data_IF_605090185916
#
_entry.id   IF_605090185916
#
_cell.length_a   1.000
_cell.length_b   1.000
_cell.length_c   1.000
_cell.angle_alpha   90.00
_cell.angle_beta   90.00
_cell.angle_gamma   90.00
#
_symmetry.space_group_name_H-M   'P 1'
#
loop_
_entity.id
_entity.type
_entity.pdbx_description
1 polymer ?
#
# COMPACT_ATOMS: atom_id res chain seq x y z
N UNK A 1 -21.85 14.02 -23.62
CA UNK A 1 -21.21 12.59 -23.40
C UNK A 1 -19.73 13.24 -23.41
N UNK A 2 -19.90 12.44 -22.20
CA UNK A 2 -18.31 12.46 -21.73
C UNK A 2 -18.46 10.83 -20.91
N UNK A 3 -18.05 9.77 -20.72
CA UNK A 3 -18.11 8.73 -20.10
C UNK A 3 -17.54 7.57 -21.02
N UNK A 4 -16.66 7.34 -21.92
CA UNK A 4 -16.17 6.13 -22.25
C UNK A 4 -14.94 5.76 -21.92
N UNK A 5 -13.71 7.23 -21.67
CA UNK A 5 -12.42 7.02 -21.83
C UNK A 5 -11.99 6.43 -20.65
N UNK A 6 -12.42 6.87 -19.15
CA UNK A 6 -11.48 6.79 -18.06
C UNK A 6 -12.20 5.29 -17.95
N UNK A 7 -13.22 4.44 -18.11
CA UNK A 7 -13.79 3.06 -18.18
C UNK A 7 -12.40 2.22 -18.77
N UNK A 8 -12.51 2.85 -19.86
CA UNK A 8 -11.19 1.94 -21.20
C UNK A 8 -10.30 1.44 -20.44
N UNK A 9 -9.65 2.66 -19.95
CA UNK A 9 -7.96 2.50 -19.33
C UNK A 9 -8.00 1.44 -17.86
N UNK A 10 -9.28 1.94 -17.15
CA UNK A 10 -9.34 1.12 -16.10
C UNK A 10 -9.83 -0.34 -16.52
N UNK A 11 -10.86 -0.73 -17.53
CA UNK A 11 -10.88 -2.13 -17.67
C UNK A 11 -9.15 -2.75 -18.47
N UNK A 12 -8.61 -1.92 -19.10
CA UNK A 12 -7.18 -2.75 -19.71
C UNK A 12 -6.12 -2.54 -18.33
N UNK A 13 -6.24 -1.91 -17.17
CA UNK A 13 -5.32 -2.04 -16.14
C UNK A 13 -6.38 -3.00 -15.09
N UNK A 14 -7.37 -3.33 -14.70
CA UNK A 14 -7.65 -4.29 -14.28
C UNK A 14 -7.45 -5.93 -14.10
N UNK A 15 -6.89 -6.61 -15.25
CA UNK A 15 -5.93 -8.00 -14.79
C UNK A 15 -4.66 -7.27 -13.99
N UNK A 16 -4.30 -6.20 -14.11
CA UNK A 16 -2.68 -6.26 -13.64
C UNK A 16 -3.02 -5.87 -12.09
N UNK A 17 -4.16 -5.17 -11.40
CA UNK A 17 -4.48 -5.21 -10.38
C UNK A 17 -4.91 -6.03 -9.70
N UNK A 18 -5.94 -7.09 -10.49
CA UNK A 18 -6.37 -8.47 -9.95
C UNK A 18 -4.74 -9.39 -9.44
N UNK A 19 -4.14 -9.14 -10.48
CA UNK A 19 -2.85 -9.97 -10.18
C UNK A 19 -1.70 -9.55 -8.80
N UNK A 20 -2.12 -8.37 -8.51
CA UNK A 20 -1.53 -8.10 -7.55
C UNK A 20 -2.01 -8.05 -6.20
N UNK A 21 -3.74 -7.77 -6.06
CA UNK A 21 -4.75 -8.38 -5.26
C UNK A 21 -4.44 -9.93 -4.83
N UNK A 22 -4.46 -10.42 -5.74
CA UNK A 22 -3.98 -12.30 -6.12
C UNK A 22 -2.93 -12.18 -4.97
N UNK A 23 -1.53 -11.68 -5.16
CA UNK A 23 -0.02 -11.82 -4.74
C UNK A 23 -0.21 -11.62 -3.29
N UNK A 24 -1.01 -10.42 -3.17
CA UNK A 24 -1.43 -10.16 -1.67
C UNK A 24 -2.09 -10.95 -1.15
N UNK A 25 -3.08 -11.88 -1.31
CA UNK A 25 -3.72 -12.82 -0.42
C UNK A 25 -2.66 -13.70 -0.27
N UNK A 26 -2.03 -14.65 -1.60
CA UNK A 26 -0.64 -15.93 -1.51
C UNK A 26 -0.38 -15.71 -0.27
N UNK A 27 0.49 -14.20 -0.35
CA UNK A 27 1.09 -13.61 0.75
C UNK A 27 0.67 -13.70 2.58
N UNK A 28 -0.78 -13.61 2.36
CA UNK A 28 -0.94 -13.70 3.21
C UNK A 28 -1.12 -15.23 3.89
N UNK A 29 -1.78 -15.92 3.05
CA UNK A 29 -1.89 -17.95 3.05
C UNK A 29 -0.64 -18.48 3.48
N UNK A 30 0.38 -17.76 3.20
CA UNK A 30 1.85 -17.93 3.21
C UNK A 30 2.41 -17.73 4.75
N UNK A 31 1.76 -16.82 5.46
CA UNK A 31 2.29 -16.44 6.97
C UNK A 31 2.12 -17.37 7.98
N UNK A 32 1.45 -18.75 7.60
CA UNK A 32 1.77 -19.57 8.83
C UNK A 32 3.27 -20.26 8.38
N UNK A 33 3.51 -20.56 7.37
CA UNK A 33 4.38 -20.94 7.11
C UNK A 33 5.90 -20.05 7.23
N UNK A 34 5.89 -19.04 6.67
CA UNK A 34 6.80 -17.92 7.78
C UNK A 34 6.87 -17.91 8.90
N UNK A 35 5.71 -18.15 9.88
CA UNK A 35 6.23 -18.17 10.89
C UNK A 35 6.28 -19.74 11.81
N UNK A 36 6.84 -20.16 11.24
CA UNK A 36 7.18 -22.15 11.75
C UNK A 36 8.59 -22.10 11.12
N UNK A 37 8.67 -21.33 10.10
CA UNK A 37 10.45 -21.24 9.84
C UNK A 37 10.81 -20.18 10.50
N UNK A 38 9.74 -19.04 11.42
CA UNK A 38 10.66 -18.20 11.70
C UNK A 38 10.87 -18.87 13.88
N UNK A 39 9.74 -19.84 13.99
CA UNK A 39 10.47 -20.66 15.16
C UNK A 39 11.17 -21.08 15.08
N UNK A 40 11.20 -22.43 13.93
CA UNK A 40 12.88 -22.82 13.63
C UNK A 40 13.93 -22.13 13.88
N UNK A 41 14.16 -21.47 13.31
CA UNK A 41 15.35 -20.68 12.83
C UNK A 41 15.72 -19.48 13.93
N UNK A 42 15.25 -19.54 14.89
CA UNK A 42 15.15 -18.38 15.80
C UNK A 42 16.56 -17.32 16.08
N UNK A 43 17.32 -18.40 16.58
CA UNK A 43 18.93 -17.89 16.77
C UNK A 43 19.66 -18.04 15.63
N UNK A 44 19.12 -17.83 14.05
CA UNK A 44 20.01 -17.58 13.35
C UNK A 44 19.44 -16.95 12.15
N UNK A 45 19.68 -15.47 11.84
CA UNK A 45 18.63 -14.70 11.19
C UNK A 45 19.26 -15.28 9.63
N UNK A 46 20.37 -15.18 9.55
CA UNK A 46 21.41 -15.47 8.10
C UNK A 46 19.71 -16.53 7.39
N UNK A 47 20.02 -17.72 8.12
CA UNK A 47 18.96 -19.10 7.78
C UNK A 47 17.82 -18.46 7.76
N UNK A 48 17.33 -18.06 8.95
CA UNK A 48 15.71 -17.46 8.14
C UNK A 48 15.30 -16.65 7.09
N UNK A 49 16.15 -15.78 6.67
CA UNK A 49 16.17 -14.60 5.55
C UNK A 49 16.50 -16.08 4.37
N UNK A 50 16.83 -16.58 4.40
CA UNK A 50 17.04 -17.84 3.47
C UNK A 50 16.23 -18.69 3.43
N UNK A 51 15.47 -19.19 4.37
CA UNK A 51 14.13 -20.32 3.76
C UNK A 51 13.14 -19.53 3.50
N UNK A 52 12.73 -18.08 4.56
CA UNK A 52 11.62 -17.46 3.66
C UNK A 52 11.95 -16.75 1.99
N UNK A 53 13.32 -16.54 1.91
CA UNK A 53 13.89 -16.72 0.26
C UNK A 53 13.64 -17.26 -0.43
N UNK A 54 13.86 -18.61 -0.33
CA UNK A 54 13.50 -20.48 -0.65
C UNK A 54 11.64 -20.31 -0.65
N UNK A 55 10.88 -20.47 0.23
CA UNK A 55 10.04 -20.48 0.46
C UNK A 55 9.00 -19.36 -0.24
N UNK A 56 9.51 -18.18 -1.06
CA UNK A 56 8.99 -17.28 -2.23
C UNK A 56 9.12 -17.72 -3.55
N UNK A 57 10.50 -18.45 -3.10
CA UNK A 57 10.91 -18.53 -5.23
C UNK A 57 10.27 -20.31 -4.99
N UNK A 58 10.03 -21.19 -4.36
CA UNK A 58 9.16 -22.62 -4.62
C UNK A 58 7.54 -22.20 -4.54
N UNK A 59 6.78 -21.26 -4.14
CA UNK A 59 5.54 -20.66 -4.24
C UNK A 59 5.49 -20.05 -5.65
N UNK A 60 6.53 -19.35 -6.59
CA UNK A 60 7.16 -18.56 -7.70
C UNK A 60 6.11 -17.60 -6.95
N UNK A 61 6.02 -17.20 -6.18
CA UNK A 61 5.41 -15.49 -5.64
C UNK A 61 6.79 -14.62 -5.43
N UNK A 62 6.70 -13.83 -6.35
CA UNK A 62 7.33 -12.44 -6.23
C UNK A 62 6.79 -11.01 -5.63
N UNK A 63 7.98 -11.13 -4.42
CA UNK A 63 7.04 -9.79 -3.55
C UNK A 63 7.20 -8.24 -4.59
N UNK A 64 8.04 -8.21 -5.04
CA UNK A 64 7.67 -6.61 -5.63
C UNK A 64 7.02 -6.88 -6.79
N UNK A 65 5.97 -7.84 -6.96
CA UNK A 65 4.80 -7.71 -8.15
C UNK A 65 4.03 -6.51 -7.23
N UNK A 66 4.00 -6.37 -6.15
CA UNK A 66 3.10 -5.24 -5.94
C UNK A 66 3.52 -3.88 -5.98
N UNK A 67 4.96 -3.50 -6.24
CA UNK A 67 5.58 -2.45 -5.94
C UNK A 67 5.13 -2.09 -7.83
N UNK A 68 5.24 -2.77 -8.58
CA UNK A 68 4.92 -2.21 -9.89
C UNK A 68 3.94 -1.68 -10.36
N UNK A 69 2.53 -1.99 -9.52
CA UNK A 69 1.79 -0.97 -10.15
C UNK A 69 1.84 1.04 -9.72
N UNK A 70 2.69 1.07 -8.25
CA UNK A 70 2.95 2.50 -8.04
C UNK A 70 4.18 2.91 -8.42
N UNK A 71 4.96 2.25 -9.60
CA UNK A 71 6.11 2.53 -10.76
C UNK A 71 4.64 3.38 -11.64
N UNK A 72 4.02 2.35 -12.12
CA UNK A 72 3.17 2.33 -13.51
C UNK A 72 2.41 3.87 -13.01
N UNK A 73 2.06 4.25 -12.33
CA UNK A 73 0.94 5.16 -11.79
C UNK A 73 1.96 6.35 -12.09
N UNK A 74 2.71 6.76 -11.31
CA UNK A 74 4.08 7.34 -11.40
C UNK A 74 3.80 8.67 -12.54
N UNK A 75 3.89 8.02 -13.64
CA UNK A 75 4.04 8.66 -15.14
C UNK A 75 2.71 9.17 -15.36
N UNK A 76 1.23 8.70 -14.77
CA UNK A 76 0.32 9.42 -14.91
C UNK A 76 -0.24 10.14 -13.84
N UNK A 77 0.46 10.34 -12.73
CA UNK A 77 -0.07 10.95 -11.68
C UNK A 77 0.88 12.28 -12.06
N UNK A 78 1.62 12.30 -12.47
CA UNK A 78 2.52 13.89 -13.18
C UNK A 78 2.01 14.67 -14.27
N UNK A 79 1.61 13.48 -15.28
CA UNK A 79 1.04 13.76 -16.58
C UNK A 79 -0.53 14.56 -16.12
N UNK A 80 -1.53 14.41 -14.91
CA UNK A 80 -2.59 14.51 -14.58
C UNK A 80 -2.21 15.92 -13.94
N UNK A 81 -1.15 15.98 -12.96
CA UNK A 81 -0.90 17.03 -11.92
C UNK A 81 -0.59 18.34 -12.77
N UNK A 82 -0.12 18.23 -14.10
CA UNK A 82 0.44 19.08 -14.97
C UNK A 82 -1.05 19.32 -15.79
N UNK A 83 -1.82 18.30 -16.50
CA UNK A 83 -2.55 19.30 -17.01
C UNK A 83 -3.68 19.76 -16.39
N UNK A 84 -4.02 19.52 -15.23
CA UNK A 84 -5.11 20.10 -14.54
C UNK A 84 -4.52 21.64 -13.87
N UNK A 85 -2.91 21.38 -13.02
CA UNK A 85 -2.72 22.67 -13.07
C UNK A 85 -2.68 23.76 -13.45
N UNK A 86 -2.39 23.63 -15.79
CA UNK A 86 -2.21 24.11 -16.40
C UNK A 86 -4.04 24.89 -16.53
N UNK A 87 -4.74 24.03 -16.68
CA UNK A 87 -6.20 24.22 -17.21
C UNK A 87 -6.68 25.15 -15.43
N UNK A 88 -6.30 25.18 -14.50
CA UNK A 88 -6.72 25.82 -13.46
C UNK A 88 -6.06 27.21 -13.63
N UNK A 89 -4.84 27.25 -13.70
CA UNK A 89 -4.06 28.76 -13.99
C UNK A 89 -5.19 29.18 -15.50
N UNK A 90 -5.16 28.74 -16.16
CA UNK A 90 -6.03 29.26 -17.45
C UNK A 90 -7.32 29.73 -17.40
N UNK A 91 -8.07 29.43 -15.91
CA UNK A 91 -8.98 29.48 -16.10
C UNK A 91 -10.27 28.76 -16.11
N UNK A 92 -9.99 27.46 -16.85
CA UNK A 92 -10.82 26.72 -17.33
C UNK A 92 -11.60 25.40 -16.44
N UNK A 93 -11.49 25.59 -15.07
CA UNK A 93 -11.83 24.42 -14.28
C UNK A 93 -12.69 25.54 -13.13
N UNK A 94 -13.45 26.63 -13.17
CA UNK A 94 -14.57 27.36 -12.57
C UNK A 94 -15.66 26.70 -12.36
N UNK A 95 -15.73 25.00 -12.56
CA UNK A 95 -17.10 24.62 -12.38
C UNK A 95 -17.17 24.38 -10.95
N UNK A 96 -18.19 24.08 -10.09
CA UNK A 96 -18.61 23.77 -9.08
C UNK A 96 -18.85 22.07 -9.23
N UNK A 97 -17.82 20.90 -8.02
CA UNK A 97 -18.39 19.74 -8.20
C UNK A 97 -18.61 19.49 -6.58
N UNK A 98 -20.40 18.58 -6.49
CA UNK A 98 -20.55 18.59 -5.63
C UNK A 98 -20.79 19.60 -4.09
N UNK A 99 -20.22 19.56 -3.11
CA UNK A 99 -19.64 20.81 -1.94
C UNK A 99 -18.60 21.50 -2.34
N UNK A 100 -17.84 21.33 -3.58
CA UNK A 100 -16.99 21.80 -3.66
C UNK A 100 -16.90 22.88 -4.54
N UNK A 101 -16.71 24.32 -4.37
CA UNK A 101 -16.67 25.81 -5.08
C UNK A 101 -16.57 25.76 -6.32
N UNK A 102 -15.26 25.38 -6.52
CA UNK A 102 -14.24 25.38 -7.98
C UNK A 102 -13.19 24.43 -7.95
N UNK A 103 -13.05 23.50 -9.19
CA UNK A 103 -12.12 22.91 -9.18
C UNK A 103 -10.89 23.28 -9.60
N UNK A 104 -10.48 24.52 -10.15
CA UNK A 104 -9.08 25.04 -9.95
C UNK A 104 -8.99 25.34 -8.35
N UNK A 105 -9.64 25.67 -7.60
CA UNK A 105 -9.41 26.34 -5.99
C UNK A 105 -8.74 24.99 -5.16
N UNK A 106 -8.57 25.54 -4.07
CA UNK A 106 -8.15 27.10 -3.71
C UNK A 106 -6.60 27.31 -4.47
N UNK A 107 -6.01 26.40 -4.80
CA UNK A 107 -4.60 26.50 -5.37
C UNK A 107 -4.80 26.94 -7.13
N UNK A 108 -4.68 28.28 -7.02
CA UNK A 108 -4.38 28.57 -8.31
C UNK A 108 -3.59 30.14 -8.49
N UNK A 109 -2.62 29.77 -9.28
CA UNK A 109 -2.08 31.30 -9.26
C UNK A 109 -2.70 31.92 -10.14
N UNK A 110 -2.96 33.46 -10.06
CA UNK A 110 -1.91 34.15 -9.02
C UNK A 110 -2.38 34.38 -7.23
N UNK A 111 -4.05 33.95 -7.28
CA UNK A 111 -4.38 33.89 -6.23
C UNK A 111 -3.94 33.27 -5.10
N UNK A 112 -3.59 32.09 -4.69
CA UNK A 112 -2.62 31.59 -3.75
C UNK A 112 -1.87 30.15 -3.85
N UNK A 113 -0.84 29.85 -3.97
CA UNK A 113 0.22 28.83 -4.03
C UNK A 113 0.21 27.87 -2.98
N UNK A 114 0.29 26.82 -3.15
CA UNK A 114 0.30 25.83 -1.36
C UNK A 114 -0.52 25.71 -0.84
N UNK A 115 0.05 26.09 0.56
CA UNK A 115 -1.22 26.29 1.89
C UNK A 115 -1.12 27.66 2.11
N UNK A 116 -0.85 29.11 1.02
CA UNK A 116 -1.01 30.15 1.82
C UNK A 116 -2.54 30.66 1.40
N UNK A 117 -3.22 29.82 1.17
CA UNK A 117 -5.03 30.03 1.32
C UNK A 117 -5.51 29.76 2.73
N UNK A 118 -4.79 28.83 3.16
CA UNK A 118 -5.25 28.75 4.80
C UNK A 118 -3.83 29.11 5.74
N UNK A 119 -3.12 29.72 5.55
CA UNK A 119 -2.09 30.22 6.66
C UNK A 119 -2.41 32.07 6.72
N UNK A 120 -2.28 32.16 4.83
CA UNK A 120 -2.37 33.91 4.98
C UNK A 120 -3.69 34.76 4.83
N UNK A 121 -4.30 35.85 4.72
CA UNK A 121 -5.46 37.04 5.01
C UNK A 121 -5.95 36.49 5.77
N UNK A 122 -6.08 35.93 6.52
CA UNK A 122 -7.00 35.52 8.72
C UNK A 122 -7.21 37.69 8.37
N UNK A 123 -9.12 37.66 8.73
CA UNK A 123 -9.04 38.85 9.31
C UNK A 123 -9.90 38.90 10.14
N UNK A 124 -9.92 39.87 11.29
CA UNK A 124 -10.83 39.57 11.82
C UNK A 124 -12.24 40.32 11.59
N UNK A 125 -13.63 39.86 11.53
CA UNK A 125 -14.86 40.37 11.24
C UNK A 125 -15.64 41.01 12.37
N UNK A 126 -16.23 42.13 12.58
CA UNK A 126 -16.57 43.03 13.66
C UNK A 126 -18.00 42.21 14.01
N UNK A 127 -18.40 41.64 15.06
CA UNK A 127 -18.92 40.70 16.12
C UNK A 127 -18.91 39.26 15.49
N UNK A 128 -17.51 38.62 15.15
CA UNK A 128 -17.43 37.74 15.44
C UNK A 128 -16.01 37.10 16.45
N UNK A 129 -16.19 35.96 16.92
CA UNK A 129 -15.49 35.58 18.13
C UNK A 129 -14.35 35.21 17.74
N UNK A 130 -14.08 34.37 16.35
CA UNK A 130 -13.02 34.35 15.88
C UNK A 130 -12.67 34.72 14.08
N UNK A 131 -11.29 34.97 14.42
CA UNK A 131 -11.16 35.43 12.79
C UNK A 131 -11.22 34.75 11.46
N UNK A 132 -11.60 35.16 10.49
CA UNK A 132 -11.99 34.61 9.10
C UNK A 132 -10.65 34.28 8.55
N UNK A 133 -10.75 33.02 7.40
CA UNK A 133 -9.99 32.87 6.86
C UNK A 133 -10.66 33.89 5.30
N UNK A 134 -9.24 34.48 4.49
CA UNK A 134 -9.63 35.40 3.45
C UNK A 134 -10.61 34.63 2.05
N UNK A 135 -11.05 33.46 2.54
CA UNK A 135 -11.58 32.92 1.50
C UNK A 135 -13.61 32.62 1.81
N UNK A 136 -13.56 33.10 3.28
CA UNK A 136 -14.39 32.79 4.00
C UNK A 136 -14.55 31.17 4.70
N UNK A 137 -15.35 31.23 5.59
CA UNK A 137 -15.75 29.95 6.59
C UNK A 137 -16.49 28.80 5.66
N UNK A 138 -17.08 29.29 5.03
CA UNK A 138 -18.20 28.18 3.97
C UNK A 138 -17.11 27.39 3.01
N UNK A 139 -16.30 28.32 1.83
CA UNK A 139 -15.29 27.74 1.21
C UNK A 139 -14.26 26.85 1.97
N UNK A 140 -13.33 28.07 2.62
CA UNK A 140 -12.70 26.82 3.49
C UNK A 140 -12.85 25.15 4.02
N UNK A 141 -14.31 25.00 4.79
CA UNK A 141 -14.47 24.24 5.17
C UNK A 141 -14.97 23.08 3.85
N UNK A 142 -15.65 23.62 3.10
CA UNK A 142 -15.85 23.14 1.61
C UNK A 142 -14.30 21.97 1.32
N UNK A 143 -13.23 23.03 1.62
CA UNK A 143 -12.03 22.43 0.52
C UNK A 143 -11.54 21.42 1.73
N UNK A 144 -11.64 21.47 2.77
CA UNK A 144 -10.64 20.85 4.05
C UNK A 144 -11.66 19.14 4.36
N UNK A 145 -12.71 19.69 3.68
CA UNK A 145 -13.60 18.12 4.24
C UNK A 145 -12.78 16.73 2.90
N UNK A 146 -12.76 17.33 1.89
CA UNK A 146 -12.10 16.45 1.17
C UNK A 146 -10.64 15.56 1.27
N UNK A 147 -9.62 16.43 1.91
CA UNK A 147 -8.85 16.00 2.38
C UNK A 147 -8.70 14.83 3.88
N UNK A 148 -9.70 15.58 4.51
CA UNK A 148 -10.53 14.52 5.34
C UNK A 148 -10.63 12.73 4.99
N UNK A 149 -11.71 13.12 3.95
CA UNK A 149 -12.19 11.93 3.55
C UNK A 149 -10.96 10.93 2.77
N UNK A 150 -10.28 11.61 2.30
CA UNK A 150 -8.95 11.02 1.37
C UNK A 150 -8.30 10.28 2.73
N UNK A 151 -8.09 10.90 3.75
CA UNK A 151 -7.14 10.20 4.67
C UNK A 151 -7.87 9.12 5.02
N UNK A 152 -9.20 9.19 5.93
CA UNK A 152 -10.42 8.37 6.15
C UNK A 152 -10.75 7.04 5.10
N UNK A 153 -10.85 7.36 4.00
CA UNK A 153 -10.65 6.44 2.91
C UNK A 153 -9.43 5.39 2.79
N UNK A 154 -8.44 6.21 2.97
CA UNK A 154 -7.10 5.65 2.58
C UNK A 154 -6.72 4.52 3.69
N UNK A 155 -7.50 5.39 5.13
CA UNK A 155 -6.88 3.95 6.49
C UNK A 155 -8.08 3.25 6.19
N UNK A 156 -9.35 2.95 5.70
CA UNK A 156 -10.03 2.27 5.86
C UNK A 156 -10.10 1.27 4.81
N UNK A 157 -9.16 1.65 4.04
CA UNK A 157 -8.44 0.44 2.72
C UNK A 157 -7.30 -0.18 3.32
N UNK A 158 -6.59 0.95 4.37
CA UNK A 158 -5.17 -0.24 4.73
C UNK A 158 -5.96 -1.00 5.87
N UNK A 159 -7.20 -0.80 6.58
CA UNK A 159 -7.17 -1.54 7.55
C UNK A 159 -8.26 -2.72 7.03
N UNK A 160 -9.02 -2.66 5.83
CA UNK A 160 -9.09 -3.54 4.92
C UNK A 160 -8.27 -4.78 4.79
N UNK A 161 -6.98 -4.12 3.93
CA UNK A 161 -6.19 -4.91 3.21
C UNK A 161 -4.74 -5.97 4.27
N UNK A 162 -4.83 -5.26 5.55
CA UNK A 162 -3.37 -5.48 6.32
C UNK A 162 -3.55 -6.70 7.01
N UNK A 163 -4.92 -6.89 7.27
CA UNK A 163 -5.65 -7.86 8.36
C UNK A 163 -4.72 -8.18 9.92
N UNK A 164 -5.25 -8.89 10.61
CA UNK A 164 -4.96 -9.00 12.41
C UNK A 164 -3.68 -9.66 11.49
N UNK A 165 -2.71 -9.06 12.50
CA UNK A 165 -1.68 -9.55 13.14
C UNK A 165 -1.22 -9.96 14.17
N UNK A 166 -1.02 -11.27 14.46
CA UNK A 166 -0.41 -10.98 16.46
C UNK A 166 0.53 -10.51 16.26
N UNK A 167 1.05 -9.43 16.97
CA UNK A 167 1.54 -8.89 17.42
C UNK A 167 2.30 -9.39 18.78
N UNK A 168 1.82 -9.80 19.16
CA UNK A 168 2.01 -10.73 21.10
C UNK A 168 2.79 -11.82 20.84
N UNK A 169 2.95 -12.55 19.29
CA UNK A 169 3.65 -13.90 18.60
C UNK A 169 4.71 -13.10 18.29
N UNK A 170 5.44 -11.90 18.17
CA UNK A 170 6.54 -11.52 18.00
C UNK A 170 7.58 -11.35 18.61
N UNK A 171 8.90 -11.83 17.87
CA UNK A 171 10.05 -11.35 19.23
C UNK A 171 10.32 -9.83 19.36
N UNK A 172 10.76 -9.04 20.09
CA UNK A 172 10.90 -7.89 20.18
C UNK A 172 11.70 -7.73 19.13
N UNK A 173 12.79 -8.07 18.30
CA UNK A 173 13.59 -6.90 17.33
C UNK A 173 12.24 -6.99 16.30
N UNK A 174 11.65 -7.92 15.98
CA UNK A 174 10.80 -8.07 14.85
C UNK A 174 9.46 -7.35 14.67
N UNK A 175 9.18 -6.65 16.70
CA UNK A 175 8.18 -5.99 16.97
C UNK A 175 8.30 -4.36 16.21
N UNK A 176 9.85 -3.91 16.64
CA UNK A 176 10.26 -2.91 16.57
C UNK A 176 10.37 -2.98 14.96
N UNK A 177 10.59 -4.20 14.38
CA UNK A 177 10.69 -3.96 12.68
C UNK A 177 9.38 -3.78 12.11
N UNK A 178 8.36 -4.71 12.65
CA UNK A 178 6.76 -4.37 12.37
C UNK A 178 6.60 -3.10 12.65
N UNK A 179 6.37 -2.30 14.03
CA UNK A 179 6.04 -1.03 14.13
C UNK A 179 6.74 -0.25 13.69
N UNK A 180 8.16 -0.19 13.39
CA UNK A 180 8.59 1.33 12.11
C UNK A 180 7.94 0.96 10.85
N UNK A 181 7.82 -0.62 10.34
CA UNK A 181 6.84 -0.30 8.82
C UNK A 181 5.50 -0.06 9.38
N UNK A 182 4.94 -0.07 10.52
CA UNK A 182 3.24 0.67 10.63
C UNK A 182 3.72 2.19 10.44
N UNK A 183 4.84 2.43 11.56
CA UNK A 183 4.36 3.87 11.54
C UNK A 183 4.73 4.67 10.17
N UNK A 184 5.28 4.02 9.30
CA UNK A 184 5.70 4.59 7.63
C UNK A 184 4.24 4.63 6.96
N UNK A 185 3.47 3.56 7.26
CA UNK A 185 2.27 2.86 6.75
C UNK A 185 1.41 4.16 7.19
N UNK A 186 1.11 4.38 8.09
CA UNK A 186 0.37 4.73 9.16
C UNK A 186 0.03 6.49 8.73
N UNK A 187 1.39 6.94 8.20
CA UNK A 187 2.29 7.90 8.08
C UNK A 187 1.36 8.34 6.20
N UNK A 188 1.67 7.47 5.27
CA UNK A 188 1.27 7.94 4.53
C UNK A 188 -0.19 8.46 3.46
N UNK A 189 -1.39 7.96 4.33
CA UNK A 189 -2.74 8.82 4.51
C UNK A 189 -2.40 10.53 4.93
N UNK A 190 -1.86 10.70 5.64
CA UNK A 190 -1.73 12.09 6.28
C UNK A 190 -0.83 12.61 4.67
N UNK A 191 -0.05 12.16 4.37
CA UNK A 191 1.15 13.08 3.75
C UNK A 191 0.10 12.63 2.02
N UNK A 192 -0.98 12.19 2.05
CA UNK A 192 -1.44 12.40 0.78
C UNK A 192 -2.73 13.77 0.93
N UNK A 193 -3.10 13.67 2.32
CA UNK A 193 -3.91 14.36 2.98
C UNK A 193 -3.21 16.11 3.02
N UNK A 194 -1.94 16.03 3.48
CA UNK A 194 -1.45 17.33 3.16
C UNK A 194 -0.94 17.87 1.86
N UNK A 195 -0.95 16.37 1.01
CA UNK A 195 -0.78 17.24 -0.56
C UNK A 195 -1.84 17.47 -1.21
N UNK A 196 -3.18 16.65 -0.67
CA UNK A 196 -4.32 17.39 -1.09
C UNK A 196 -4.67 18.94 -0.86
N UNK A 197 -4.01 19.28 0.29
CA UNK A 197 -4.07 21.35 0.61
C UNK A 197 -3.61 22.04 -0.56
N UNK A 198 -2.59 21.18 -0.92
CA UNK A 198 -1.42 21.96 -1.70
C UNK A 198 -1.55 22.06 -3.28
N UNK A 199 -2.76 21.35 -3.68
CA UNK A 199 -2.77 20.94 -5.33
C UNK A 199 -4.51 21.34 -5.76
N UNK A 200 -4.82 21.81 -7.06
CA UNK A 200 -6.37 22.13 -7.38
C UNK A 200 -6.99 20.89 -6.95
N UNK A 201 -8.26 20.98 -6.66
CA UNK A 201 -9.69 20.34 -6.33
C UNK A 201 -9.45 19.51 -7.54
N UNK A 202 -9.94 19.19 -8.62
CA UNK A 202 -9.44 18.48 -9.54
C UNK A 202 -8.56 17.53 -9.06
N UNK A 203 -7.36 17.85 -9.11
CA UNK A 203 -6.70 16.50 -8.75
C UNK A 203 -7.32 15.51 -7.72
N UNK A 204 -7.83 15.80 -6.59
CA UNK A 204 -8.14 15.61 -5.50
C UNK A 204 -9.32 14.75 -5.27
N UNK A 205 -9.80 15.17 -6.24
CA UNK A 205 -11.01 14.25 -6.69
C UNK A 205 -10.88 13.09 -7.94
N UNK A 206 -9.85 13.63 -8.28
CA UNK A 206 -9.16 12.46 -9.25
C UNK A 206 -8.34 11.53 -7.83
N UNK A 207 -7.94 11.58 -6.99
CA UNK A 207 -7.50 10.45 -5.82
C UNK A 207 -8.62 10.03 -5.28
N UNK A 208 -9.71 11.07 -5.22
CA UNK A 208 -11.01 10.05 -4.46
C UNK A 208 -11.81 9.08 -5.18
N UNK A 209 -11.85 9.47 -6.73
CA UNK A 209 -12.50 8.26 -7.33
C UNK A 209 -11.68 6.96 -7.80
N UNK A 210 -9.96 7.67 -7.84
CA UNK A 210 -8.78 6.20 -8.01
C UNK A 210 -8.91 5.16 -6.62
N UNK A 211 -9.28 6.09 -5.23
CA UNK A 211 -9.24 5.26 -3.79
C UNK A 211 -10.40 4.63 -3.68
N UNK A 212 -11.78 4.74 -4.54
CA UNK A 212 -13.23 4.26 -4.28
C UNK A 212 -12.88 3.21 -4.79
N UNK A 213 -11.90 3.25 -6.38
CA UNK A 213 -12.04 2.16 -7.16
C UNK A 213 -11.50 1.09 -6.70
N UNK A 214 -9.82 1.40 -6.06
CA UNK A 214 -9.04 0.53 -5.49
C UNK A 214 -9.67 -0.24 -4.50
N UNK A 215 -10.70 0.36 -3.27
CA UNK A 215 -11.41 -0.23 -2.20
C UNK A 215 -12.05 -1.21 -3.21
N UNK A 216 -13.00 -0.50 -3.85
CA UNK A 216 -14.14 -1.53 -4.62
C UNK A 216 -13.18 -3.18 -4.97
N UNK A 217 -12.33 -2.55 -5.85
CA UNK A 217 -11.77 -4.19 -6.37
C UNK A 217 -10.85 -4.90 -5.25
N UNK A 218 -10.14 -3.89 -4.33
CA UNK A 218 -9.55 -4.94 -2.96
C UNK A 218 -10.44 -5.79 -2.32
N UNK A 219 -12.32 -5.01 -1.98
CA UNK A 219 -13.26 -5.64 -1.52
C UNK A 219 -13.58 -6.76 -2.19
N UNK A 220 -13.77 -6.87 -3.65
CA UNK A 220 -14.45 -7.85 -3.97
C UNK A 220 -13.26 -8.76 -4.64
N UNK A 221 -11.87 -8.63 -4.81
CA UNK A 221 -11.31 -9.92 -4.78
C UNK A 221 -10.90 -10.48 -3.72
N UNK A 222 -11.05 -9.93 -2.19
CA UNK A 222 -11.15 -10.41 -0.97
C UNK A 222 -12.62 -11.16 -0.27
N UNK A 223 -13.53 -10.75 -0.88
CA UNK A 223 -14.70 -11.08 -0.99
C UNK A 223 -14.63 -12.79 -1.30
N UNK A 224 -13.86 -12.80 -3.57
CA UNK A 224 -13.52 -13.83 -3.59
C UNK A 224 -12.84 -14.65 -3.14
N UNK A 225 -11.46 -14.55 -2.72
CA UNK A 225 -10.72 -15.02 -2.10
C UNK A 225 -10.82 -15.85 -0.62
N UNK A 226 -11.87 -15.18 0.28
CA UNK A 226 -12.78 -15.76 1.47
C UNK A 226 -13.53 -16.57 0.90
N UNK A 227 -14.41 -16.77 -0.17
CA UNK A 227 -14.79 -17.99 -0.70
C UNK A 227 -14.27 -18.85 -1.57
N UNK A 228 -13.09 -18.46 -1.83
CA UNK A 228 -12.43 -19.67 -2.64
C UNK A 228 -10.64 -19.49 -2.23
N UNK A 229 -10.32 -20.02 -1.30
CA UNK A 229 -8.61 -19.47 -0.69
C UNK A 229 -7.98 -20.10 -1.57
N UNK A 230 -6.81 -19.52 -1.79
CA UNK A 230 -5.46 -19.61 -3.00
C UNK A 230 -5.04 -21.12 -2.81
N UNK A 231 -4.82 -21.94 -3.27
CA UNK A 231 -4.09 -23.13 -3.53
C UNK A 231 -2.56 -22.81 -3.50
N UNK A 232 -2.15 -23.47 -2.14
CA UNK A 232 -0.42 -22.96 -2.25
C UNK A 232 -0.21 -24.27 -2.74
N UNK A 233 0.82 -24.37 -3.72
CA UNK A 233 1.42 -25.35 -4.14
C UNK A 233 2.57 -24.77 -3.50
N UNK A 234 2.80 -25.69 -2.62
CA UNK A 234 3.45 -26.49 -1.98
C UNK A 234 4.53 -27.70 -2.52
N UNK A 235 5.94 -27.78 -2.60
CA UNK A 235 6.81 -29.08 -2.63
C UNK A 235 6.49 -29.68 -0.96
N UNK A 236 6.62 -31.24 -1.24
CA UNK A 236 6.14 -32.15 -0.06
C UNK A 236 7.02 -31.89 1.27
N UNK A 237 8.03 -31.37 1.04
CA UNK A 237 8.64 -31.04 2.29
C UNK A 237 8.69 -30.27 2.96
N UNK A 238 7.75 -28.80 2.65
CA UNK A 238 7.19 -27.56 3.52
C UNK A 238 5.84 -28.60 4.22
N UNK A 239 5.24 -29.90 4.11
CA UNK A 239 4.51 -30.35 4.84
C UNK A 239 4.65 -30.78 6.47
N UNK A 240 6.58 -31.45 5.88
CA UNK A 240 7.79 -31.92 6.61
C UNK A 240 7.53 -31.04 7.82
N UNK A 241 7.68 -29.87 7.64
CA UNK A 241 8.67 -28.98 8.97
C UNK A 241 7.21 -29.33 10.35
N UNK A 242 6.00 -29.76 10.10
CA UNK A 242 5.39 -29.54 10.39
C UNK A 242 5.14 -31.31 11.95
N UNK A 243 5.88 -32.42 11.12
CA UNK A 243 5.87 -33.76 12.41
C UNK A 243 7.45 -34.49 11.54
N UNK A 244 8.30 -33.81 12.12
CA UNK A 244 9.76 -34.37 11.99
C UNK A 244 9.85 -35.54 12.71
N UNK A 245 8.76 -35.88 13.72
CA UNK A 245 8.72 -37.12 14.53
C UNK A 245 8.23 -38.37 14.01
N UNK A 246 7.10 -38.48 12.79
CA UNK A 246 6.57 -39.59 12.25
C UNK A 246 6.81 -39.33 10.39
N UNK A 247 7.88 -38.97 9.85
CA UNK A 247 8.24 -39.09 9.02
C UNK A 247 9.07 -40.41 8.31
N UNK A 248 8.68 -40.55 6.76
CA UNK A 248 9.09 -41.76 6.40
C UNK A 248 10.76 -41.35 5.68
N UNK A 249 11.75 -42.16 5.57
CA UNK A 249 12.92 -42.00 5.51
C UNK A 249 13.35 -41.12 4.43
N UNK A 250 12.64 -41.33 2.83
CA UNK A 250 12.55 -40.56 2.21
C UNK A 250 12.12 -39.28 2.20
N UNK A 251 11.10 -38.74 2.90
CA UNK A 251 10.80 -37.18 3.22
C UNK A 251 11.32 -36.81 4.08
N UNK A 252 12.26 -37.49 5.00
CA UNK A 252 13.22 -37.11 5.77
C UNK A 252 14.34 -36.54 4.81
N UNK A 253 14.96 -36.93 3.89
CA UNK A 253 16.37 -36.88 3.21
C UNK A 253 15.28 -35.90 2.31
N UNK A 254 14.61 -35.03 1.83
CA UNK A 254 14.09 -34.34 1.06
C UNK A 254 14.05 -33.10 1.67
N UNK A 255 13.59 -32.82 3.05
CA UNK A 255 13.53 -31.95 4.13
C UNK A 255 15.14 -32.00 4.59
N UNK A 256 15.83 -32.61 5.31
CA UNK A 256 17.47 -32.88 4.96
C UNK A 256 17.54 -32.18 3.30
N UNK A 257 17.54 -32.29 2.27
CA UNK A 257 18.52 -31.56 1.08
C UNK A 257 17.76 -30.36 0.97
N UNK A 258 16.56 -29.59 1.72
CA UNK A 258 16.56 -28.22 1.97
C UNK A 258 17.66 -27.73 2.77
N UNK A 259 17.07 -28.27 4.15
CA UNK A 259 18.15 -28.23 4.92
C UNK A 259 19.74 -28.66 4.67
N UNK A 260 19.88 -29.20 4.16
CA UNK A 260 21.34 -29.42 3.53
C UNK A 260 21.66 -28.66 2.59
N UNK A 261 20.96 -28.05 1.90
CA UNK A 261 21.41 -27.31 0.57
C UNK A 261 21.30 -25.61 1.32
N UNK A 262 20.41 -25.72 2.25
CA UNK A 262 21.12 -24.10 3.19
C UNK A 262 22.04 -24.66 4.26
N UNK A 263 22.44 -25.97 4.73
CA UNK A 263 23.58 -25.92 5.76
C UNK A 263 25.07 -26.27 4.24
N UNK A 264 24.81 -26.72 3.11
CA UNK A 264 25.72 -26.56 2.53
C UNK A 264 26.29 -25.32 1.99
N UNK A 265 25.90 -24.62 1.78
CA UNK A 265 26.40 -23.34 1.83
C UNK A 265 26.90 -22.58 2.46
N UNK A 266 26.77 -23.28 4.27
CA UNK A 266 27.47 -22.72 5.19
C UNK A 266 28.61 -23.42 5.41
N UNK A 267 28.52 -24.86 5.12
CA UNK A 267 30.51 -25.57 5.23
C UNK A 267 31.16 -25.05 3.87
N UNK A 268 30.48 -24.65 2.69
CA UNK A 268 31.28 -23.95 1.66
C UNK A 268 32.13 -22.84 2.11
N UNK A 269 31.18 -22.21 2.35
CA UNK A 269 31.53 -20.66 2.93
C UNK A 269 32.55 -20.77 3.95
N UNK A 270 32.53 -21.25 5.67
CA UNK A 270 33.09 -21.68 6.37
C UNK A 270 34.32 -21.86 5.85
N UNK A 271 34.12 -23.10 5.43
CA UNK A 271 35.39 -23.49 4.67
C UNK A 271 36.43 -22.88 4.22
N UNK A 272 35.92 -21.83 3.21
CA UNK A 272 36.99 -21.36 2.51
C UNK A 272 37.15 -20.13 2.95
N UNK A 273 36.66 -19.37 4.08
CA UNK A 273 37.11 -18.30 5.14
C UNK A 273 38.24 -18.93 6.39
N UNK A 274 38.10 -20.31 6.48
CA UNK A 274 39.15 -20.70 7.62
C UNK A 274 40.00 -21.45 6.52
N UNK A 275 40.42 -20.90 5.11
CA UNK A 275 41.63 -21.35 4.45
C UNK A 275 42.07 -20.14 3.79
N UNK A 276 42.33 -19.10 3.48
CA UNK A 276 42.53 -17.55 3.45
C UNK A 276 43.05 -16.79 4.81
#
# INVERSE_FOLDING_TARGET
MPRRHDTVIRLALAPVSVQQTKSSEYMKALKPYQEDIKKKFKDNEDMKNRALSKLLEDTGQNPLSGCFISLVQLPILLALYRSITLLAKEGALDEPFLWIPSLQGPVSPPTYRGLEWLREGWHAVEGASLPEPSLGWSTTIAYLIMPVILVLGQKLTMDTLQGDQDVEKMSDEERETFESSQGILKFLPLLIGFFSLQVPAGLTIYWFTSNLSTFAQSALVKGYYKANPPVIELPDYWDALEDVSNMTPEKKRQAAEVSVNLIIEFEVIAFNTMME
#
